data_IF_192455739106
#
_entry.id   IF_192455739106
#
_cell.length_a   1.000
_cell.length_b   1.000
_cell.length_c   1.000
_cell.angle_alpha   90.00
_cell.angle_beta   90.00
_cell.angle_gamma   90.00
#
_symmetry.space_group_name_H-M   'P 1'
#
loop_
_entity.id
_entity.type
_entity.pdbx_description
1 polymer ?
#
# COMPACT_ATOMS: atom_id res chain seq x y z
N UNK A 1 35.28 -9.77 32.57
CA UNK A 1 35.17 -9.80 31.33
C UNK A 1 34.03 -10.01 30.97
N UNK A 2 32.73 -9.08 30.92
CA UNK A 2 31.62 -8.50 30.94
C UNK A 2 31.38 -8.56 29.31
N UNK A 3 30.75 -8.91 28.50
CA UNK A 3 30.37 -9.00 27.30
C UNK A 3 29.21 -7.43 27.05
N UNK A 4 29.53 -6.95 26.19
CA UNK A 4 28.80 -5.82 25.98
C UNK A 4 27.06 -6.29 25.77
N UNK A 5 26.31 -5.85 26.01
CA UNK A 5 24.86 -6.42 26.73
C UNK A 5 24.29 -5.65 24.47
N UNK A 6 24.42 -6.31 23.49
CA UNK A 6 23.94 -6.22 22.11
C UNK A 6 22.63 -5.45 22.52
N UNK A 7 22.58 -4.05 22.68
CA UNK A 7 21.22 -3.19 22.15
C UNK A 7 20.37 -3.61 20.90
N UNK A 8 19.51 -3.99 21.29
CA UNK A 8 18.54 -4.40 20.42
C UNK A 8 18.25 -3.46 19.24
N UNK A 9 19.15 -3.49 18.18
CA UNK A 9 19.08 -2.40 17.15
C UNK A 9 17.40 -2.22 16.70
N UNK A 10 16.95 -1.58 17.42
CA UNK A 10 15.65 -1.30 16.96
C UNK A 10 15.76 -1.34 15.08
N UNK A 11 14.86 -2.43 14.78
CA UNK A 11 15.11 -2.30 13.61
C UNK A 11 13.70 -1.49 13.07
N UNK A 12 14.07 -0.28 12.53
CA UNK A 12 13.24 0.67 12.02
C UNK A 12 12.21 0.34 11.19
N UNK A 13 10.87 -0.59 12.15
CA UNK A 13 10.08 -1.51 11.76
C UNK A 13 9.82 -0.55 10.29
N UNK A 14 9.61 -1.76 9.59
CA UNK A 14 8.61 -1.08 8.14
C UNK A 14 7.44 -0.89 8.46
N UNK A 15 6.98 0.39 8.31
CA UNK A 15 5.70 0.51 8.79
C UNK A 15 4.51 -0.12 7.80
N UNK A 16 3.67 -1.17 8.34
CA UNK A 16 2.46 -1.64 7.42
C UNK A 16 1.65 -2.05 8.24
N UNK A 17 0.26 -2.35 7.40
CA UNK A 17 -0.92 -3.01 7.75
C UNK A 17 -1.28 -4.07 6.61
N UNK A 18 -2.24 -4.74 7.48
CA UNK A 18 -3.20 -5.79 6.77
C UNK A 18 -4.60 -5.43 6.82
N UNK A 19 -5.62 -5.56 6.43
CA UNK A 19 -6.55 -5.56 6.31
C UNK A 19 -7.38 -7.01 5.33
N UNK A 20 -8.57 -7.56 5.81
CA UNK A 20 -9.04 -8.04 4.76
C UNK A 20 -10.43 -7.55 4.27
N UNK A 21 -9.90 -7.87 2.90
CA UNK A 21 -11.05 -7.25 2.14
C UNK A 21 -12.70 -7.43 2.42
N UNK A 22 -13.52 -7.25 2.64
CA UNK A 22 -14.84 -7.29 2.21
C UNK A 22 -15.40 -7.37 0.54
N UNK A 23 -16.75 -7.16 0.92
CA UNK A 23 -17.01 -7.05 -0.57
C UNK A 23 -16.56 -6.09 -1.42
N UNK A 24 -15.83 -4.53 -1.18
CA UNK A 24 -14.92 -4.04 -2.23
C UNK A 24 -14.22 -3.39 -0.83
N UNK A 25 -12.96 -2.97 -1.36
CA UNK A 25 -11.97 -2.20 -0.27
C UNK A 25 -11.65 -1.12 -1.20
N UNK A 26 -11.48 -0.01 -0.39
CA UNK A 26 -10.68 1.04 -0.90
C UNK A 26 -9.23 1.57 0.32
N UNK A 27 -8.47 1.78 -0.87
CA UNK A 27 -7.35 2.26 -0.21
C UNK A 27 -7.12 3.41 -0.86
N UNK A 28 -6.96 4.40 0.29
CA UNK A 28 -6.65 5.95 0.17
C UNK A 28 -5.78 6.65 0.72
N UNK A 29 -4.59 7.36 -0.44
CA UNK A 29 -3.71 8.02 0.23
C UNK A 29 -4.42 9.26 -0.27
N UNK A 30 -4.01 9.36 1.46
CA UNK A 30 -4.47 11.16 1.16
C UNK A 30 -2.94 12.24 0.80
N UNK A 31 -3.45 13.39 0.20
CA UNK A 31 -2.62 14.08 -0.85
C UNK A 31 -1.05 13.90 -0.56
N UNK A 32 -0.19 13.44 -1.35
CA UNK A 32 0.99 13.52 -1.11
C UNK A 32 1.75 14.42 -1.15
N UNK A 33 2.21 15.15 0.09
CA UNK A 33 2.57 16.44 -0.35
C UNK A 33 4.29 16.46 -0.69
N UNK A 34 4.66 15.20 -1.03
CA UNK A 34 5.44 14.70 -1.99
C UNK A 34 5.80 13.48 -2.72
N UNK A 35 6.39 13.53 -4.18
CA UNK A 35 5.54 12.62 -4.94
C UNK A 35 6.29 11.15 -4.34
N UNK A 36 5.35 10.07 -4.47
CA UNK A 36 6.15 8.52 -3.88
C UNK A 36 5.55 7.90 -5.01
N UNK A 37 5.68 6.74 -5.09
CA UNK A 37 5.29 5.38 -5.81
C UNK A 37 4.78 4.23 -4.94
N UNK A 38 3.22 3.58 -5.49
CA UNK A 38 3.47 2.38 -4.86
C UNK A 38 3.67 1.29 -5.68
N UNK A 39 4.02 0.16 -5.41
CA UNK A 39 4.43 -0.81 -6.30
C UNK A 39 2.90 -2.20 -5.74
N UNK A 40 1.91 -2.41 -6.97
CA UNK A 40 1.05 -3.43 -6.54
C UNK A 40 1.21 -4.78 -7.08
N UNK A 41 1.05 -5.79 -6.14
CA UNK A 41 1.10 -6.65 -6.35
C UNK A 41 0.09 -8.00 -6.43
N UNK A 42 -0.71 -8.59 -7.20
CA UNK A 42 -1.55 -10.13 -6.76
C UNK A 42 -1.15 -10.55 -6.14
N UNK A 43 -1.63 -10.92 -4.75
CA UNK A 43 -1.26 -12.50 -3.85
C UNK A 43 -2.22 -13.37 -3.80
N UNK A 44 -1.62 -14.76 -3.52
CA UNK A 44 -2.81 -15.59 -3.24
C UNK A 44 -3.13 -15.64 -1.75
N UNK A 45 -2.84 -14.63 -0.45
CA UNK A 45 -2.75 -14.31 0.51
C UNK A 45 -4.65 -13.86 0.96
N UNK A 46 -5.39 -13.89 1.73
CA UNK A 46 -6.73 -13.30 2.07
C UNK A 46 -6.77 -11.93 1.93
N UNK A 47 -5.62 -10.97 2.76
CA UNK A 47 -5.83 -9.66 3.02
C UNK A 47 -5.00 -9.11 2.38
N UNK A 48 -5.76 -7.74 1.87
CA UNK A 48 -4.76 -6.67 1.15
C UNK A 48 -3.74 -6.10 2.48
N UNK A 49 -2.17 -6.43 2.04
CA UNK A 49 -1.28 -5.76 2.62
C UNK A 49 -0.59 -4.23 2.12
N UNK A 50 -0.62 -3.59 2.89
CA UNK A 50 0.06 -2.08 2.43
C UNK A 50 1.53 -1.87 3.40
N UNK A 51 2.17 -2.29 2.95
CA UNK A 51 3.81 -1.59 3.97
C UNK A 51 4.46 -0.15 3.35
N UNK A 52 4.97 0.46 3.58
CA UNK A 52 5.91 1.47 3.58
C UNK A 52 7.36 1.11 4.12
N UNK A 53 8.41 -0.02 3.29
CA UNK A 53 9.88 -0.55 3.54
C UNK A 53 10.67 0.70 4.03
N UNK A 54 10.43 2.13 2.97
CA UNK A 54 11.25 3.09 3.22
C UNK A 54 10.26 4.21 3.80
N UNK A 55 10.80 5.61 4.27
CA UNK A 55 9.70 6.73 4.71
C UNK A 55 8.76 6.44 5.92
N UNK A 56 8.42 7.32 6.08
CA UNK A 56 7.07 7.27 7.17
C UNK A 56 5.52 7.06 6.59
N UNK A 57 4.41 6.25 7.35
CA UNK A 57 3.96 6.22 6.48
C UNK A 57 2.61 6.42 7.92
N UNK A 58 1.68 7.28 8.19
CA UNK A 58 0.10 6.21 9.29
C UNK A 58 -0.50 5.86 8.18
N UNK A 59 -0.98 4.93 8.81
CA UNK A 59 -1.77 3.82 8.26
C UNK A 59 -3.33 3.62 9.52
N UNK A 60 -4.81 4.21 8.89
CA UNK A 60 -5.88 3.94 9.03
C UNK A 60 -6.51 2.82 8.94
N UNK A 61 -6.69 2.18 9.54
CA UNK A 61 -7.73 1.11 9.02
C UNK A 61 -9.53 1.32 9.16
N UNK A 62 -10.08 0.77 8.68
CA UNK A 62 -11.66 0.69 8.69
C UNK A 62 -12.44 -0.54 8.13
N UNK A 63 -13.74 -0.85 8.15
CA UNK A 63 -14.05 -1.86 7.54
C UNK A 63 -14.03 -2.32 6.47
N UNK A 64 -13.99 -1.00 5.21
CA UNK A 64 -14.08 -0.86 3.88
C UNK A 64 -13.11 -0.40 3.27
N UNK A 65 -12.17 0.17 4.23
CA UNK A 65 -10.91 1.47 3.42
C UNK A 65 -9.85 1.11 4.50
N UNK A 66 -8.56 1.57 3.52
CA UNK A 66 -7.24 1.72 4.58
C UNK A 66 -7.19 2.95 4.11
N UNK A 67 -6.82 4.05 4.91
CA UNK A 67 -6.44 5.51 4.38
C UNK A 67 -5.03 5.26 4.90
N UNK A 68 -4.11 6.30 4.06
CA UNK A 68 -2.53 6.16 4.16
C UNK A 68 -2.32 7.59 3.79
N UNK A 69 -1.39 8.00 4.78
CA UNK A 69 -1.16 9.48 4.67
C UNK A 69 0.70 9.37 5.34
N UNK A 70 1.39 10.06 3.92
CA UNK A 70 2.62 10.02 3.83
C UNK A 70 3.29 11.60 4.81
N UNK A 71 3.71 12.21 5.55
CA UNK A 71 3.68 13.28 5.64
C UNK A 71 4.70 13.42 5.01
N UNK A 72 4.67 14.06 3.74
CA UNK A 72 5.54 14.71 2.89
C UNK A 72 7.66 13.81 2.67
N UNK A 73 7.27 12.32 3.12
CA UNK A 73 7.85 11.07 2.73
C UNK A 73 8.69 10.76 1.82
N UNK A 74 8.10 11.25 0.55
CA UNK A 74 8.46 10.57 -0.53
C UNK A 74 8.35 9.31 -0.79
N UNK A 75 7.58 8.03 0.28
CA UNK A 75 7.52 7.27 0.46
C UNK A 75 7.20 6.06 -1.07
N UNK A 76 7.87 4.74 -1.06
CA UNK A 76 7.93 3.92 -1.79
C UNK A 76 6.71 2.96 -0.90
N UNK A 77 5.18 2.14 -0.92
CA UNK A 77 4.72 1.45 -1.00
C UNK A 77 4.40 0.32 -1.21
N UNK A 78 4.66 -0.93 -0.64
CA UNK A 78 4.42 -2.25 -0.85
C UNK A 78 3.09 -2.41 -0.73
N UNK A 79 1.92 -2.76 -2.22
CA UNK A 79 0.67 -2.95 -1.97
C UNK A 79 0.60 -4.90 -2.52
N UNK A 80 -0.29 -5.48 -1.38
CA UNK A 80 -0.15 -7.20 -1.93
C UNK A 80 -2.02 -6.96 -2.39
N UNK A 81 -2.66 -7.36 -3.22
CA UNK A 81 -3.95 -7.16 -3.45
C UNK A 81 -4.59 -9.27 -3.13
N UNK A 82 -5.48 -9.55 -2.79
CA UNK A 82 -5.35 -11.29 -2.92
C UNK A 82 -6.10 -11.03 -3.90
N UNK A 83 -5.88 -12.13 -5.32
CA UNK A 83 -6.59 -12.38 -6.17
C UNK A 83 -7.95 -13.01 -6.49
N UNK A 84 -8.34 -13.58 -5.22
CA UNK A 84 -9.65 -14.11 -4.88
C UNK A 84 -10.14 -12.63 -3.98
N UNK A 85 -10.12 -11.06 -3.81
CA UNK A 85 -10.37 -10.48 -3.43
C UNK A 85 -11.62 -9.70 -4.38
N UNK A 86 -13.08 -9.20 -4.49
CA UNK A 86 -13.86 -9.12 -5.10
C UNK A 86 -13.53 -7.87 -5.84
N UNK A 87 -13.11 -6.70 -5.29
CA UNK A 87 -12.94 -5.51 -5.47
C UNK A 87 -12.48 -4.75 -4.80
N UNK A 88 -11.17 -4.50 -5.24
CA UNK A 88 -10.41 -3.33 -4.61
C UNK A 88 -9.66 -2.25 -5.34
N UNK A 89 -9.78 -0.48 -5.07
CA UNK A 89 -9.59 0.06 -5.13
C UNK A 89 -8.53 1.12 -4.57
N UNK A 90 -7.74 1.37 -5.63
CA UNK A 90 -6.70 2.35 -4.94
C UNK A 90 -6.84 4.12 -5.33
N UNK A 91 -6.79 5.03 -4.63
CA UNK A 91 -7.34 6.62 -5.07
C UNK A 91 -5.79 7.01 -4.31
N UNK A 92 -5.56 8.46 -4.93
CA UNK A 92 -4.74 9.47 -4.85
C UNK A 92 -5.67 11.07 -4.62
N UNK A 93 -5.99 11.62 -3.60
CA UNK A 93 -6.51 12.80 -3.79
C UNK A 93 -7.73 12.99 -3.85
N UNK A 94 -8.47 11.66 -3.90
CA UNK A 94 -10.08 11.39 -4.80
C UNK A 94 -10.20 10.31 -5.98
N UNK A 95 -9.24 10.62 -6.49
CA UNK A 95 -8.96 10.28 -7.96
C UNK A 95 -8.40 8.71 -8.19
N UNK A 96 -9.02 8.08 -8.89
CA UNK A 96 -8.74 6.42 -8.18
C UNK A 96 -7.64 6.10 -9.93
N UNK A 97 -6.70 5.67 -9.08
CA UNK A 97 -5.54 5.59 -10.51
C UNK A 97 -5.24 3.98 -10.89
N UNK A 98 -6.05 2.76 -9.41
CA UNK A 98 -5.74 1.70 -9.72
C UNK A 98 -7.45 1.16 -9.35
N UNK A 99 -7.83 -0.15 -9.98
CA UNK A 99 -9.12 -0.80 -9.30
C UNK A 99 -8.80 -2.47 -9.98
N UNK A 100 -9.30 -3.07 -9.23
CA UNK A 100 -9.15 -4.72 -9.48
C UNK A 100 -10.89 -4.99 -9.51
N UNK A 101 -11.01 -5.39 -10.13
CA UNK A 101 -13.00 -5.39 -9.88
C UNK A 101 -13.42 -7.45 -10.41
N UNK A 102 -13.14 -7.94 -9.27
CA UNK A 102 -12.82 -9.66 -9.84
C UNK A 102 -11.87 -9.99 -10.93
N UNK A 103 -11.48 -10.45 -11.50
CA UNK A 103 -10.47 -10.99 -12.97
C UNK A 103 -9.90 -9.79 -13.63
N UNK A 104 -10.67 -8.35 -13.75
CA UNK A 104 -10.55 -7.44 -14.57
C UNK A 104 -9.57 -6.24 -13.66
N UNK A 105 -8.65 -5.60 -14.27
CA UNK A 105 -7.88 -4.51 -14.15
C UNK A 105 -7.87 -3.79 -14.93
N UNK A 106 -7.75 -2.54 -14.17
CA UNK A 106 -7.88 -1.08 -14.76
C UNK A 106 -7.04 -0.17 -14.10
N UNK A 107 -5.90 0.14 -14.84
CA UNK A 107 -4.83 0.78 -14.36
C UNK A 107 -4.43 1.80 -15.61
N UNK A 108 -4.08 2.77 -15.12
CA UNK A 108 -3.36 4.03 -16.15
C UNK A 108 -2.06 3.73 -16.11
N UNK A 109 -1.47 2.57 -15.41
CA UNK A 109 -0.36 2.27 -16.13
C UNK A 109 -0.14 0.64 -15.94
N UNK A 110 0.69 0.52 -17.08
CA UNK A 110 1.20 -0.93 -17.82
C UNK A 110 1.27 -1.58 -16.57
N UNK A 111 1.17 -3.00 -16.44
CA UNK A 111 1.77 -4.37 -15.68
C UNK A 111 3.20 -4.16 -16.36
N UNK A 112 4.64 -4.02 -15.05
CA UNK A 112 5.96 -4.42 -15.10
C UNK A 112 6.14 -5.88 -14.30
N UNK A 113 6.36 -6.61 -14.68
CA UNK A 113 7.26 -7.78 -13.88
C UNK A 113 5.83 -8.52 -13.11
N UNK A 114 4.81 -8.45 -13.94
CA UNK A 114 3.62 -9.04 -13.06
C UNK A 114 3.46 -8.03 -11.65
N UNK A 115 4.24 -6.78 -11.68
CA UNK A 115 3.26 -5.30 -11.02
C UNK A 115 2.79 -4.57 -11.19
N UNK A 116 2.37 -3.51 -10.81
CA UNK A 116 2.05 -2.34 -11.68
C UNK A 116 2.82 -1.29 -10.48
N UNK A 117 3.59 -0.31 -11.08
CA UNK A 117 4.20 0.86 -10.49
C UNK A 117 2.90 2.27 -10.53
N UNK A 118 2.19 2.14 -9.69
CA UNK A 118 1.76 3.53 -9.58
C UNK A 118 2.51 5.12 -9.36
N UNK A 119 2.31 5.85 -9.83
CA UNK A 119 2.92 7.15 -8.94
C UNK A 119 1.49 7.14 -8.58
N UNK A 120 2.19 8.13 -7.25
CA UNK A 120 1.45 8.84 -6.09
C UNK A 120 1.47 10.05 -6.51
N UNK A 121 0.89 10.56 -7.11
CA UNK A 121 0.46 11.96 -7.59
C UNK A 121 -1.09 12.37 -7.52
N UNK A 122 -0.88 13.43 -7.77
CA UNK A 122 -2.72 14.23 -8.23
C UNK A 122 -2.50 13.47 -9.72
N UNK A 123 -4.17 13.15 -9.82
CA UNK A 123 -4.29 12.84 -11.29
C UNK A 123 -4.79 13.72 -12.50
#
# INVERSE_FOLDING_TARGET
MVRPAQVPERDAGVAGVAATPGKAFVIHFELPDSAGAARVSLTEGEEVTVRAPSGAATFTSGAERLLVSNAGSGATFEIGIPRDAPRVEIRVAGGRIFLKDGTRIVSDQPAENQHYVLPLLEP
#
